data_IF_830904998485
#
_entry.id   IF_830904998485
#
_cell.length_a   1.000
_cell.length_b   1.000
_cell.length_c   1.000
_cell.angle_alpha   90.00
_cell.angle_beta   90.00
_cell.angle_gamma   90.00
#
_symmetry.space_group_name_H-M   'P 1'
#
loop_
_entity.id
_entity.type
_entity.pdbx_description
1 polymer ?
#
# COMPACT_ATOMS: atom_id res chain seq x y z
N UNK A 1 -64.75 42.57 -74.59
CA UNK A 1 -64.38 43.69 -73.40
C UNK A 1 -64.21 42.88 -72.23
N UNK A 2 -65.41 42.94 -71.28
CA UNK A 2 -66.12 42.32 -69.84
C UNK A 2 -65.58 40.69 -69.57
N UNK A 3 -65.26 39.56 -70.33
CA UNK A 3 -65.16 38.27 -70.29
C UNK A 3 -63.42 38.39 -70.29
N UNK A 4 -62.83 38.91 -70.81
CA UNK A 4 -61.15 38.99 -70.65
C UNK A 4 -60.85 39.63 -69.89
N UNK A 5 -61.48 40.48 -68.82
CA UNK A 5 -61.09 41.47 -67.52
C UNK A 5 -61.50 40.28 -66.85
N UNK A 6 -62.97 39.46 -66.66
CA UNK A 6 -63.08 38.38 -65.77
C UNK A 6 -62.12 37.32 -65.54
N UNK A 7 -61.78 36.77 -66.70
CA UNK A 7 -60.20 35.98 -66.74
C UNK A 7 -59.67 36.45 -65.89
N UNK A 8 -59.04 37.54 -66.54
CA UNK A 8 -57.69 38.23 -65.96
C UNK A 8 -58.09 38.13 -63.89
N UNK A 9 -58.94 38.63 -63.89
CA UNK A 9 -59.25 38.58 -62.24
C UNK A 9 -58.88 36.98 -62.03
N UNK A 10 -59.45 36.37 -61.91
CA UNK A 10 -60.03 34.83 -61.86
C UNK A 10 -58.44 33.98 -61.80
N UNK A 11 -57.37 34.50 -62.76
CA UNK A 11 -56.37 34.33 -62.68
C UNK A 11 -55.17 34.96 -61.89
N UNK A 12 -55.33 36.09 -61.13
CA UNK A 12 -54.75 36.39 -60.18
C UNK A 12 -55.20 36.06 -58.89
N UNK A 13 -56.32 35.80 -58.64
CA UNK A 13 -56.93 34.99 -57.97
C UNK A 13 -56.68 33.38 -57.68
N UNK A 14 -56.56 32.49 -58.92
CA UNK A 14 -55.50 31.70 -58.79
C UNK A 14 -54.14 31.82 -58.34
N UNK A 15 -53.68 32.75 -59.23
CA UNK A 15 -52.23 32.89 -58.54
C UNK A 15 -51.73 33.43 -57.08
N UNK A 16 -52.56 34.11 -56.52
CA UNK A 16 -52.53 34.13 -55.58
C UNK A 16 -52.83 33.55 -54.32
N UNK A 17 -53.98 32.07 -54.58
CA UNK A 17 -54.15 30.80 -54.32
C UNK A 17 -52.94 30.17 -54.04
N UNK A 18 -52.48 30.03 -55.27
CA UNK A 18 -51.42 28.84 -55.25
C UNK A 18 -50.13 29.56 -54.77
N UNK A 19 -49.95 30.53 -54.39
CA UNK A 19 -48.72 31.28 -53.42
C UNK A 19 -48.67 30.94 -52.34
N UNK A 20 -50.02 31.31 -51.39
CA UNK A 20 -50.62 31.09 -50.03
C UNK A 20 -50.25 29.46 -49.71
N UNK A 21 -51.03 29.01 -50.64
CA UNK A 21 -50.39 27.27 -50.44
C UNK A 21 -49.35 26.89 -50.50
N UNK A 22 -48.05 27.15 -51.39
CA UNK A 22 -46.80 26.96 -51.36
C UNK A 22 -46.19 27.22 -50.13
N UNK A 23 -46.49 28.96 -49.66
CA UNK A 23 -46.10 29.49 -48.37
C UNK A 23 -46.35 28.87 -46.98
N UNK A 24 -47.48 27.82 -47.03
CA UNK A 24 -48.35 27.03 -46.17
C UNK A 24 -47.40 25.52 -46.39
N UNK A 25 -47.33 25.22 -47.45
CA UNK A 25 -46.61 24.05 -47.32
C UNK A 25 -45.42 23.72 -47.19
N UNK A 26 -44.27 25.15 -47.50
CA UNK A 26 -43.22 25.35 -47.08
C UNK A 26 -42.90 25.86 -45.33
N UNK A 27 -44.13 26.65 -44.90
CA UNK A 27 -44.00 26.46 -43.43
C UNK A 27 -43.93 25.06 -42.72
N UNK A 28 -45.38 24.42 -43.25
CA UNK A 28 -45.14 23.09 -42.93
C UNK A 28 -44.18 22.39 -42.72
N UNK A 29 -43.88 22.34 -43.65
CA UNK A 29 -42.23 21.17 -43.79
C UNK A 29 -41.19 21.97 -43.46
N UNK A 30 -41.40 22.93 -42.80
CA UNK A 30 -39.84 23.93 -42.10
C UNK A 30 -40.49 23.47 -40.54
N UNK A 31 -41.27 23.46 -40.29
CA UNK A 31 -42.01 23.02 -38.95
C UNK A 31 -41.95 21.36 -38.62
N UNK A 32 -41.98 20.35 -39.75
CA UNK A 32 -41.95 19.12 -39.93
C UNK A 32 -40.26 18.67 -39.56
N UNK A 33 -39.22 19.38 -40.29
CA UNK A 33 -38.13 19.40 -40.08
C UNK A 33 -37.35 19.40 -38.97
N UNK A 34 -37.79 20.80 -38.26
CA UNK A 34 -37.59 21.28 -36.93
C UNK A 34 -37.93 20.10 -36.05
N UNK A 35 -38.61 19.62 -36.38
CA UNK A 35 -39.29 18.22 -35.03
C UNK A 35 -39.09 17.41 -35.56
N UNK A 36 -38.37 16.76 -36.68
CA UNK A 36 -37.37 15.85 -37.24
C UNK A 36 -36.44 16.18 -36.28
N UNK A 37 -35.23 17.31 -36.20
CA UNK A 37 -34.20 17.73 -35.75
C UNK A 37 -34.21 17.51 -33.87
N UNK A 38 -35.10 17.70 -33.69
CA UNK A 38 -35.73 17.62 -31.97
C UNK A 38 -35.66 16.55 -31.67
N UNK A 39 -36.48 15.54 -32.36
CA UNK A 39 -36.49 14.02 -31.96
C UNK A 39 -35.32 13.34 -32.34
N UNK A 40 -34.13 13.67 -33.46
CA UNK A 40 -32.86 12.81 -33.88
C UNK A 40 -31.94 13.46 -32.33
N UNK A 41 -32.21 14.69 -31.93
CA UNK A 41 -31.10 15.41 -30.78
C UNK A 41 -31.91 14.92 -29.55
N UNK A 42 -33.00 14.55 -29.06
CA UNK A 42 -33.24 13.96 -27.92
C UNK A 42 -32.90 12.78 -27.76
N UNK A 43 -32.92 11.80 -29.29
CA UNK A 43 -32.52 10.11 -29.04
C UNK A 43 -30.92 10.25 -28.48
N UNK A 44 -30.04 11.25 -29.00
CA UNK A 44 -28.94 11.73 -29.15
C UNK A 44 -28.76 10.91 -27.65
N UNK A 45 -29.32 12.28 -26.75
CA UNK A 45 -29.06 12.77 -25.25
C UNK A 45 -30.21 11.22 -24.42
N UNK A 46 -30.51 10.67 -24.87
CA UNK A 46 -31.14 9.74 -23.97
C UNK A 46 -30.36 8.49 -24.71
N UNK A 47 -29.15 8.53 -25.59
CA UNK A 47 -28.44 7.09 -25.15
C UNK A 47 -27.29 7.44 -24.41
N UNK A 48 -26.64 9.15 -24.79
CA UNK A 48 -25.78 9.75 -23.65
C UNK A 48 -25.97 9.44 -22.26
N UNK A 49 -27.32 9.89 -22.11
CA UNK A 49 -27.53 9.47 -20.57
C UNK A 49 -27.65 7.69 -20.09
N UNK A 50 -28.16 6.98 -20.99
CA UNK A 50 -27.90 5.73 -20.51
C UNK A 50 -26.52 5.18 -20.66
N UNK A 51 -25.62 5.34 -21.42
CA UNK A 51 -24.38 5.41 -21.02
C UNK A 51 -23.79 5.77 -20.10
N UNK A 52 -24.32 7.05 -19.58
CA UNK A 52 -23.44 7.71 -18.47
C UNK A 52 -24.05 6.90 -16.92
N UNK A 53 -25.15 6.39 -17.01
CA UNK A 53 -25.66 5.74 -16.29
C UNK A 53 -25.30 3.82 -16.19
N UNK A 54 -24.64 3.62 -17.30
CA UNK A 54 -24.31 2.35 -16.95
C UNK A 54 -22.71 2.59 -16.29
N UNK A 55 -21.99 3.04 -16.94
CA UNK A 55 -20.96 3.53 -16.18
C UNK A 55 -20.96 3.67 -14.85
N UNK A 56 -21.97 4.82 -14.09
CA UNK A 56 -22.03 4.76 -12.83
C UNK A 56 -22.63 3.88 -12.25
N UNK A 57 -22.85 3.17 -12.38
CA UNK A 57 -23.67 1.39 -12.04
C UNK A 57 -22.39 0.73 -11.81
N UNK A 58 -21.55 0.50 -12.85
CA UNK A 58 -20.42 -0.55 -13.23
C UNK A 58 -19.16 0.71 -11.32
N UNK A 59 -19.48 1.79 -11.45
CA UNK A 59 -18.83 2.29 -10.64
C UNK A 59 -19.05 2.01 -9.25
N UNK A 60 -20.53 2.43 -8.98
CA UNK A 60 -20.63 1.88 -7.42
C UNK A 60 -21.05 0.39 -7.45
N UNK A 61 -20.45 -0.78 -8.31
CA UNK A 61 -20.72 -2.26 -7.93
C UNK A 61 -19.11 -1.85 -7.63
N UNK A 62 -18.33 -1.61 -7.95
CA UNK A 62 -16.88 -1.67 -7.94
C UNK A 62 -16.39 -1.52 -6.72
N UNK A 63 -17.24 -0.51 -6.15
CA UNK A 63 -17.00 0.47 -4.79
C UNK A 63 -17.54 -0.26 -3.48
N UNK A 64 -18.97 -1.11 -4.03
CA UNK A 64 -19.10 -1.71 -3.33
C UNK A 64 -18.37 -3.15 -2.66
N UNK A 65 -17.61 -3.63 -4.33
CA UNK A 65 -16.90 -4.73 -3.86
C UNK A 65 -15.42 -4.34 -3.41
N UNK A 66 -14.95 -2.81 -3.27
CA UNK A 66 -13.64 -2.90 -2.28
C UNK A 66 -14.42 -2.67 -1.02
N UNK A 67 -15.31 -1.58 -0.55
CA UNK A 67 -16.44 -1.92 0.78
C UNK A 67 -16.23 -2.77 1.24
N UNK A 68 -16.40 -3.96 0.59
CA UNK A 68 -16.34 -5.68 0.97
C UNK A 68 -15.21 -6.17 1.30
N UNK A 69 -14.02 -5.81 0.30
CA UNK A 69 -12.67 -6.47 0.35
C UNK A 69 -12.26 -6.03 1.98
N UNK A 70 -12.09 -4.55 1.63
CA UNK A 70 -12.08 -3.66 2.93
C UNK A 70 -12.62 -4.85 4.79
N UNK A 71 -13.52 -4.71 4.76
CA UNK A 71 -14.18 -4.97 5.65
C UNK A 71 -13.59 -6.38 5.91
N UNK A 72 -13.81 -7.45 5.13
CA UNK A 72 -13.01 -8.67 5.24
C UNK A 72 -11.32 -8.90 5.73
N UNK A 73 -10.67 -7.86 4.93
CA UNK A 73 -9.85 -7.51 5.38
C UNK A 73 -9.13 -6.74 7.23
N UNK A 74 -10.38 -6.31 7.63
CA UNK A 74 -10.23 -5.58 8.67
C UNK A 74 -10.61 -6.90 9.86
N UNK A 75 -11.77 -7.71 9.02
CA UNK A 75 -12.01 -9.15 10.10
C UNK A 75 -10.76 -9.77 10.21
N UNK A 76 -9.77 -9.99 9.22
CA UNK A 76 -8.82 -10.76 9.18
C UNK A 76 -7.48 -10.57 9.84
N UNK A 77 -7.62 -9.11 9.92
CA UNK A 77 -6.52 -8.15 11.13
C UNK A 77 -7.09 -8.41 12.60
N UNK A 78 -8.16 -8.35 12.76
CA UNK A 78 -8.46 -8.13 14.16
C UNK A 78 -8.58 -9.72 14.65
N UNK A 79 -8.75 -11.12 13.74
CA UNK A 79 -8.33 -12.32 13.64
C UNK A 79 -7.11 -12.52 14.51
N UNK A 80 -6.29 -12.09 14.25
CA UNK A 80 -4.65 -12.46 13.84
C UNK A 80 -4.37 -11.56 14.83
N UNK A 81 -4.42 -10.35 15.23
CA UNK A 81 -4.10 -9.93 16.01
C UNK A 81 -4.64 -10.32 17.44
N UNK A 82 -6.03 -10.79 17.74
CA UNK A 82 -6.31 -11.90 18.84
C UNK A 82 -5.81 -13.07 18.83
N UNK A 83 -5.27 -14.10 17.86
CA UNK A 83 -4.56 -14.68 17.87
C UNK A 83 -3.18 -14.61 18.31
N UNK A 84 -2.76 -13.73 18.04
CA UNK A 84 -0.89 -13.35 18.57
C UNK A 84 -1.34 -12.78 20.29
N UNK A 85 -2.08 -12.17 20.36
CA UNK A 85 -2.03 -11.94 21.77
C UNK A 85 -2.61 -13.01 22.70
N UNK A 86 -3.34 -13.76 22.25
CA UNK A 86 -3.78 -15.37 23.34
C UNK A 86 -2.15 -16.01 23.25
N UNK A 87 -1.47 -15.94 22.32
CA UNK A 87 -0.12 -16.97 21.71
C UNK A 87 0.63 -16.30 23.18
N UNK A 88 0.72 -15.22 22.53
CA UNK A 88 1.40 -13.99 23.41
C UNK A 88 1.61 -14.86 25.54
N UNK A 89 0.36 -14.86 25.58
CA UNK A 89 -0.31 -15.32 27.03
C UNK A 89 0.16 -16.65 27.19
N UNK A 90 0.13 -17.17 26.27
CA UNK A 90 0.50 -19.12 26.39
C UNK A 90 2.05 -18.70 26.61
N UNK A 91 2.67 -17.62 25.80
CA UNK A 91 4.05 -18.32 25.91
C UNK A 91 4.73 -17.30 27.12
N UNK A 92 4.37 -16.61 27.56
CA UNK A 92 4.52 -16.02 29.17
C UNK A 92 4.03 -17.01 30.36
N UNK A 93 3.05 -18.12 30.01
CA UNK A 93 2.49 -18.81 30.85
C UNK A 93 3.83 -20.32 30.96
N UNK A 94 4.12 -20.28 29.52
CA UNK A 94 4.66 -21.61 29.40
C UNK A 94 6.58 -21.01 29.90
N UNK A 95 7.01 -19.73 29.97
CA UNK A 95 8.13 -19.18 30.19
C UNK A 95 8.26 -19.25 31.63
N UNK A 96 6.95 -18.70 32.50
CA UNK A 96 6.92 -18.72 34.28
C UNK A 96 7.62 -20.36 34.58
N UNK A 97 6.35 -21.25 33.97
CA UNK A 97 6.73 -22.55 34.11
C UNK A 97 7.66 -23.23 34.29
N UNK A 98 8.68 -22.53 32.86
CA UNK A 98 10.33 -23.26 32.62
C UNK A 98 11.02 -22.69 33.65
N UNK A 99 10.96 -21.18 34.28
CA UNK A 99 11.27 -20.69 35.09
C UNK A 99 10.95 -21.55 36.38
N UNK A 100 9.97 -21.55 36.41
CA UNK A 100 9.90 -22.51 38.04
C UNK A 100 10.46 -23.97 38.18
N UNK A 101 10.60 -24.44 36.94
CA UNK A 101 10.98 -25.66 36.69
C UNK A 101 12.72 -25.87 36.94
N UNK A 102 13.34 -24.54 36.30
CA UNK A 102 14.79 -24.62 36.82
C UNK A 102 14.98 -24.10 38.01
N UNK A 103 14.23 -23.19 38.94
CA UNK A 103 14.35 -22.72 39.93
C UNK A 103 14.62 -24.74 40.55
N UNK A 104 13.61 -25.27 40.66
CA UNK A 104 12.65 -26.68 40.96
C UNK A 104 14.84 -27.36 40.86
N UNK A 105 14.97 -27.55 39.61
CA UNK A 105 16.13 -27.84 39.24
C UNK A 105 17.55 -28.22 39.91
N UNK A 106 17.47 -25.91 40.07
CA UNK A 106 18.87 -25.93 40.91
C UNK A 106 19.00 -25.90 42.50
N UNK A 107 17.39 -26.35 42.99
CA UNK A 107 17.23 -26.60 44.22
C UNK A 107 18.35 -28.02 44.71
N UNK A 108 17.33 -28.84 43.36
CA UNK A 108 17.65 -30.35 43.89
C UNK A 108 19.50 -30.94 43.41
N UNK A 109 20.27 -29.95 42.55
CA UNK A 109 21.13 -29.90 42.31
C UNK A 109 21.89 -29.40 43.59
N UNK A 110 21.54 -28.74 44.35
CA UNK A 110 22.40 -27.91 45.84
C UNK A 110 22.41 -28.93 46.82
N UNK A 111 20.94 -29.55 46.93
CA UNK A 111 20.86 -31.15 47.59
C UNK A 111 21.51 -32.30 47.56
N UNK A 112 21.20 -32.38 46.23
CA UNK A 112 22.49 -33.70 45.68
C UNK A 112 24.21 -33.27 45.32
N UNK A 113 24.71 -31.67 45.39
CA UNK A 113 25.67 -31.40 46.14
C UNK A 113 26.38 -31.74 47.80
N UNK A 114 25.43 -31.00 48.14
CA UNK A 114 25.74 -31.41 49.69
C UNK A 114 25.54 -32.81 50.33
N UNK A 115 24.57 -33.98 49.61
CA UNK A 115 24.53 -35.22 49.97
C UNK A 115 26.06 -35.61 49.17
N UNK A 116 26.74 -35.12 48.22
CA UNK A 116 27.99 -35.82 47.70
C UNK A 116 29.14 -35.38 48.64
N UNK A 117 29.04 -34.15 49.06
CA UNK A 117 29.95 -33.68 50.27
C UNK A 117 29.99 -34.44 51.21
N UNK A 118 28.69 -34.90 52.26
CA UNK A 118 28.42 -35.63 52.83
C UNK A 118 28.89 -36.92 52.68
N UNK A 119 28.78 -37.70 52.01
CA UNK A 119 29.41 -38.67 51.76
C UNK A 119 30.69 -38.87 51.51
N UNK A 120 31.59 -38.05 50.64
CA UNK A 120 32.84 -37.44 50.43
C UNK A 120 33.36 -37.67 51.80
N UNK A 121 33.04 -37.02 53.12
CA UNK A 121 33.34 -36.87 54.25
C UNK A 121 33.27 -37.96 55.29
N UNK A 122 31.94 -38.57 54.68
CA UNK A 122 31.89 -39.49 55.44
C UNK A 122 33.21 -40.52 54.97
N UNK A 123 33.46 -40.43 53.70
CA UNK A 123 34.62 -41.20 53.05
C UNK A 123 35.90 -40.94 53.55
N UNK A 124 35.77 -39.57 53.30
CA UNK A 124 37.09 -39.36 54.48
C UNK A 124 37.32 -39.82 55.86
N UNK A 125 36.40 -39.95 56.36
CA UNK A 125 36.59 -40.45 57.63
C UNK A 125 37.09 -41.88 57.50
N UNK A 126 35.99 -42.68 56.99
CA UNK A 126 36.47 -44.15 56.65
C UNK A 126 37.62 -44.45 56.72
N UNK A 127 38.10 -43.54 55.23
CA UNK A 127 39.47 -43.42 54.78
C UNK A 127 40.83 -43.54 56.16
N UNK A 128 40.30 -42.47 56.91
CA UNK A 128 41.22 -41.89 57.98
C UNK A 128 41.32 -43.46 59.12
N UNK A 129 40.18 -44.05 58.86
CA UNK A 129 39.55 -45.08 60.07
C UNK A 129 40.60 -46.53 59.14
N UNK A 130 40.74 -46.51 57.89
CA UNK A 130 41.48 -47.05 57.72
C UNK A 130 42.97 -47.35 57.28
N UNK A 131 43.47 -46.14 57.71
CA UNK A 131 44.84 -45.59 57.81
C UNK A 131 44.74 -45.87 58.89
N UNK A 132 44.29 -46.20 60.01
CA UNK A 132 44.68 -46.36 61.13
C UNK A 132 44.65 -48.28 61.63
N UNK A 133 43.72 -48.90 60.76
CA UNK A 133 44.57 -50.34 61.22
C UNK A 133 45.26 -50.67 59.64
N UNK A 134 45.68 -50.59 58.74
CA UNK A 134 46.65 -50.71 58.26
C UNK A 134 47.71 -51.19 58.21
N UNK A 135 48.31 -51.37 59.80
CA UNK A 135 49.76 -51.72 59.58
C UNK A 135 50.00 -52.91 59.90
N UNK A 136 49.73 -54.02 59.30
CA UNK A 136 50.43 -54.89 58.90
C UNK A 136 49.96 -55.86 57.95
N UNK A 137 51.00 -56.37 56.96
CA UNK A 137 51.05 -57.24 56.09
C UNK A 137 51.28 -56.97 54.57
N UNK A 138 52.57 -56.61 53.95
CA UNK A 138 52.83 -57.11 52.96
C UNK A 138 52.67 -58.34 52.03
N UNK A 139 51.74 -58.35 50.93
CA UNK A 139 52.47 -59.49 49.79
C UNK A 139 51.49 -59.98 48.54
N UNK A 140 52.03 -59.78 47.59
CA UNK A 140 51.72 -60.75 46.61
C UNK A 140 50.19 -61.30 45.86
N UNK A 141 50.32 -61.62 44.43
CA UNK A 141 49.66 -62.28 43.81
C UNK A 141 48.15 -60.98 43.15
N UNK A 142 48.74 -60.65 41.79
CA UNK A 142 48.13 -62.00 40.41
C UNK A 142 47.00 -61.66 39.84
N UNK A 143 47.14 -61.51 38.84
CA UNK A 143 45.87 -61.59 37.43
C UNK A 143 44.48 -61.48 37.88
N UNK A 144 44.07 -60.77 37.13
CA UNK A 144 42.70 -61.49 36.76
C UNK A 144 42.43 -60.42 35.63
N UNK A 145 42.89 -60.12 34.12
CA UNK A 145 42.50 -59.71 32.98
C UNK A 145 40.65 -60.56 32.66
N UNK A 146 39.84 -59.57 32.59
CA UNK A 146 38.54 -59.35 32.02
C UNK A 146 38.09 -58.29 31.26
N UNK A 147 39.07 -57.89 29.92
CA UNK A 147 38.61 -57.88 28.61
C UNK A 147 37.57 -58.45 28.65
N UNK A 148 36.30 -57.90 27.96
CA UNK A 148 34.92 -58.75 27.44
C UNK A 148 34.99 -58.11 26.10
N UNK A 149 35.76 -58.71 25.15
CA UNK A 149 35.41 -58.71 23.76
C UNK A 149 34.34 -58.80 23.44
N UNK A 150 33.71 -57.88 22.35
CA UNK A 150 33.16 -58.09 21.22
C UNK A 150 32.18 -59.56 21.03
N UNK A 151 31.09 -59.74 21.07
CA UNK A 151 30.06 -60.33 19.89
C UNK A 151 29.23 -59.88 19.17
N UNK A 152 30.36 -60.20 17.87
CA UNK A 152 29.64 -59.80 16.28
C UNK A 152 28.59 -61.20 16.55
N UNK A 153 27.48 -61.09 16.69
CA UNK A 153 26.57 -61.98 15.58
C UNK A 153 26.09 -61.59 14.42
N UNK A 154 27.43 -61.78 13.44
CA UNK A 154 26.61 -62.08 12.17
C UNK A 154 25.76 -63.24 12.07
N UNK A 155 24.59 -63.13 11.69
CA UNK A 155 23.83 -64.11 10.78
C UNK A 155 22.27 -63.23 10.22
N UNK A 156 22.05 -63.94 8.82
CA UNK A 156 21.77 -63.22 8.08
C UNK A 156 20.70 -63.13 7.42
N UNK A 157 20.87 -62.27 5.92
CA UNK A 157 19.77 -62.52 4.84
C UNK A 157 18.26 -62.65 4.90
N UNK A 158 17.26 -62.05 5.14
CA UNK A 158 16.16 -61.97 4.59
C UNK A 158 16.37 -60.87 3.48
N UNK A 159 16.91 -60.40 2.32
CA UNK A 159 16.20 -59.38 1.77
C UNK A 159 14.27 -59.69 1.74
N UNK A 160 13.76 -58.22 1.73
CA UNK A 160 12.44 -58.34 1.34
C UNK A 160 12.62 -56.99 0.12
N UNK A 161 13.08 -57.26 -0.93
CA UNK A 161 12.78 -56.26 -1.76
C UNK A 161 11.51 -55.79 -2.04
N UNK A 162 10.70 -55.00 -1.21
CA UNK A 162 9.41 -54.21 -1.69
C UNK A 162 9.44 -53.11 -1.03
N UNK A 163 10.28 -52.32 -0.23
CA UNK A 163 10.21 -51.34 0.27
C UNK A 163 11.24 -50.38 -0.59
N UNK A 164 12.09 -50.10 -1.21
CA UNK A 164 12.84 -49.47 -2.58
C UNK A 164 11.66 -48.52 -3.17
N UNK A 165 10.18 -49.29 -4.18
CA UNK A 165 9.21 -48.97 -4.68
C UNK A 165 8.73 -47.60 -4.19
N UNK A 166 8.31 -47.97 -2.44
CA UNK A 166 7.35 -47.05 -1.45
C UNK A 166 8.18 -45.41 -1.55
N UNK A 167 8.78 -46.11 -0.89
CA UNK A 167 10.17 -44.79 -0.94
C UNK A 167 10.58 -43.84 -2.37
N UNK A 168 10.53 -44.06 -3.25
CA UNK A 168 10.95 -43.84 -4.51
C UNK A 168 9.95 -43.14 -5.17
N UNK A 169 8.36 -43.28 -4.94
CA UNK A 169 7.19 -43.09 -4.94
C UNK A 169 7.10 -41.80 -3.94
N UNK A 170 7.08 -41.72 -2.70
CA UNK A 170 7.26 -40.97 -1.63
C UNK A 170 7.84 -39.88 -2.14
N UNK A 171 8.73 -40.41 -2.28
CA UNK A 171 10.25 -38.96 -2.64
C UNK A 171 10.37 -38.17 -3.84
N UNK A 172 9.82 -38.94 -5.09
CA UNK A 172 8.91 -38.51 -6.26
C UNK A 172 7.84 -37.16 -6.10
N UNK A 173 6.67 -38.06 -4.81
CA UNK A 173 5.88 -36.69 -4.80
C UNK A 173 6.02 -35.71 -3.86
N UNK A 174 6.62 -36.17 -2.91
CA UNK A 174 7.05 -35.06 -2.04
C UNK A 174 8.31 -33.70 -3.01
N UNK A 175 8.93 -34.41 -3.78
CA UNK A 175 9.83 -33.15 -4.99
C UNK A 175 8.65 -32.80 -6.10
N UNK A 176 7.51 -33.00 -6.12
CA UNK A 176 6.14 -32.38 -6.91
C UNK A 176 5.28 -31.63 -5.79
N UNK A 177 5.61 -32.17 -4.58
CA UNK A 177 5.00 -30.81 -3.59
C UNK A 177 5.68 -29.35 -3.36
N UNK A 178 7.84 -30.08 -3.56
CA UNK A 178 8.29 -28.91 -3.07
C UNK A 178 8.04 -27.84 -4.52
N UNK A 179 8.62 -28.92 -5.55
CA UNK A 179 8.61 -27.83 -6.75
C UNK A 179 7.32 -27.14 -6.79
N UNK A 180 6.06 -27.41 -6.56
CA UNK A 180 4.90 -26.87 -6.65
C UNK A 180 4.70 -25.73 -5.59
N UNK A 181 5.20 -25.44 -4.39
CA UNK A 181 5.21 -24.66 -3.19
C UNK A 181 6.17 -24.13 -3.68
N UNK A 182 7.57 -24.32 -4.18
CA UNK A 182 8.51 -22.80 -4.92
C UNK A 182 7.91 -22.36 -5.77
N UNK A 183 7.24 -22.63 -6.54
CA UNK A 183 6.74 -22.06 -8.33
C UNK A 183 5.51 -21.05 -7.66
N UNK A 184 4.28 -21.69 -6.57
CA UNK A 184 3.77 -20.83 -6.25
C UNK A 184 4.01 -19.57 -5.11
N UNK A 185 5.37 -19.92 -4.54
CA UNK A 185 6.02 -18.88 -3.96
C UNK A 185 6.62 -17.81 -4.93
N UNK A 186 7.47 -18.54 -5.49
CA UNK A 186 7.96 -17.20 -6.49
C UNK A 186 6.85 -16.29 -7.49
N UNK A 187 5.58 -16.77 -8.05
CA UNK A 187 4.40 -16.62 -8.21
C UNK A 187 3.82 -15.22 -7.58
N UNK A 188 3.86 -15.36 -6.41
CA UNK A 188 3.59 -14.66 -5.33
C UNK A 188 4.65 -13.08 -4.99
N UNK A 189 5.73 -13.52 -4.94
CA UNK A 189 6.77 -12.46 -5.57
C UNK A 189 6.60 -12.18 -6.59
N UNK A 190 6.36 -12.18 -7.34
CA UNK A 190 6.34 -11.90 -8.62
C UNK A 190 5.46 -10.82 -8.56
N UNK A 191 3.76 -11.08 -7.90
CA UNK A 191 2.91 -10.34 -7.68
C UNK A 191 3.20 -9.33 -6.83
N UNK A 192 3.81 -10.07 -5.93
CA UNK A 192 4.27 -8.48 -5.12
C UNK A 192 4.90 -7.67 -5.15
N UNK A 193 5.95 -7.84 -6.21
CA UNK A 193 6.98 -6.83 -6.64
C UNK A 193 6.46 -6.62 -7.70
N UNK A 194 4.89 -6.82 -8.94
CA UNK A 194 4.26 -6.03 -9.99
C UNK A 194 3.05 -4.82 -9.03
N UNK A 195 2.72 -5.36 -8.21
CA UNK A 195 2.01 -4.51 -6.76
C UNK A 195 2.30 -3.62 -6.50
N UNK A 196 3.58 -3.68 -6.09
CA UNK A 196 4.30 -2.72 -5.62
C UNK A 196 5.30 -1.24 -6.66
N UNK A 197 5.40 -1.91 -7.71
CA UNK A 197 5.48 -1.28 -9.08
C UNK A 197 4.73 -0.15 -9.30
N UNK A 198 3.26 -1.30 -9.32
CA UNK A 198 1.97 -0.07 -9.77
C UNK A 198 1.94 0.89 -9.20
N UNK A 199 1.67 0.71 -7.58
CA UNK A 199 1.26 1.33 -6.43
C UNK A 199 2.49 2.25 -6.97
N UNK A 200 3.54 2.59 -7.00
CA UNK A 200 4.96 3.49 -7.05
C UNK A 200 4.90 4.18 -8.39
N UNK A 201 4.35 3.56 -9.32
CA UNK A 201 3.85 4.40 -10.73
C UNK A 201 2.61 5.14 -10.46
N UNK A 202 1.42 4.52 -9.43
CA UNK A 202 0.43 5.74 -9.33
C UNK A 202 1.15 6.63 -8.19
N UNK A 203 1.73 6.36 -7.26
CA UNK A 203 1.92 7.63 -6.60
C UNK A 203 2.31 8.74 -7.35
N UNK A 204 3.74 8.08 -8.32
CA UNK A 204 4.53 9.52 -9.49
C UNK A 204 3.55 9.97 -9.88
N UNK A 205 2.70 9.20 -10.83
CA UNK A 205 1.22 10.17 -11.57
C UNK A 205 0.61 10.95 -11.00
N UNK A 206 0.18 10.73 -10.17
CA UNK A 206 -0.73 11.34 -9.07
C UNK A 206 0.33 12.61 -8.51
N UNK A 207 1.47 12.59 -8.38
CA UNK A 207 2.43 13.63 -7.69
C UNK A 207 2.61 14.91 -8.79
N UNK A 208 2.79 13.70 -9.95
CA UNK A 208 2.82 14.70 -11.27
C UNK A 208 2.03 15.80 -11.63
N UNK A 209 0.86 15.02 -11.53
CA UNK A 209 -0.30 15.77 -11.62
C UNK A 209 -0.69 16.81 -10.73
N UNK A 210 -0.73 16.65 -9.44
CA UNK A 210 -0.43 17.57 -8.48
C UNK A 210 0.29 19.00 -8.93
N UNK A 211 1.66 18.53 -9.27
CA UNK A 211 2.69 19.47 -9.38
C UNK A 211 2.24 20.53 -10.67
N UNK A 212 1.61 19.85 -11.54
CA UNK A 212 1.19 20.46 -12.63
C UNK A 212 0.17 21.31 -12.57
N UNK A 213 -1.07 21.11 -11.44
CA UNK A 213 -1.34 22.43 -10.86
C UNK A 213 -0.67 23.07 -10.08
N UNK A 214 0.31 23.07 -9.29
CA UNK A 214 0.54 24.17 -8.87
C UNK A 214 2.02 24.54 -9.49
N UNK A 215 1.83 24.63 -11.12
CA UNK A 215 3.01 25.16 -11.92
C UNK A 215 2.54 26.75 -12.40
N UNK A 216 3.38 27.26 -12.78
CA UNK A 216 3.12 28.59 -13.49
C UNK A 216 3.19 28.66 -14.74
N UNK A 217 1.92 29.10 -15.55
CA UNK A 217 1.80 28.95 -16.88
C UNK A 217 3.28 29.81 -17.64
N UNK A 218 3.71 30.75 -16.81
CA UNK A 218 4.68 31.97 -17.38
C UNK A 218 6.21 31.27 -16.95
N UNK A 219 6.21 31.01 -15.54
CA UNK A 219 8.17 30.39 -15.46
C UNK A 219 7.90 28.77 -15.67
N UNK A 220 6.73 28.27 -15.38
CA UNK A 220 7.00 26.72 -15.68
C UNK A 220 7.22 26.04 -14.72
N UNK A 221 7.51 26.70 -13.78
CA UNK A 221 8.06 25.95 -12.28
C UNK A 221 6.80 26.67 -11.67
N UNK A 222 7.17 25.79 -10.23
CA UNK A 222 6.04 26.28 -9.07
C UNK A 222 6.00 26.80 -8.42
N UNK A 223 5.26 28.10 -8.22
CA UNK A 223 4.93 29.31 -7.69
C UNK A 223 5.41 29.67 -6.87
N UNK A 224 6.35 30.82 -6.83
CA UNK A 224 6.96 31.46 -5.89
C UNK A 224 6.09 32.90 -5.69
N UNK A 225 5.88 33.46 -4.82
CA UNK A 225 5.09 34.34 -4.28
C UNK A 225 4.06 34.38 -5.21
N UNK A 226 2.73 33.33 -5.00
CA UNK A 226 1.59 33.05 -6.24
C UNK A 226 0.78 34.35 -5.94
N UNK A 227 0.17 35.14 -7.37
CA UNK A 227 -0.34 36.02 -7.18
C UNK A 227 -1.42 35.80 -8.08
N UNK A 228 -2.94 36.25 -7.61
CA UNK A 228 -4.38 36.24 -8.48
C UNK A 228 -4.43 37.26 -8.92
N UNK A 229 -5.05 37.20 -10.48
CA UNK A 229 -4.88 38.82 -11.17
C UNK A 229 -6.68 38.88 -11.27
N UNK A 230 -6.62 39.46 -10.90
CA UNK A 230 -8.77 39.78 -10.71
C UNK A 230 -9.01 40.13 -11.85
N UNK A 231 -8.89 40.22 -13.42
CA UNK A 231 -9.58 40.28 -14.95
C UNK A 231 -9.98 38.90 -14.87
N UNK A 232 -9.32 37.50 -14.57
CA UNK A 232 -9.55 36.18 -14.68
C UNK A 232 -9.35 35.45 -14.00
N UNK A 233 -8.79 35.83 -12.37
CA UNK A 233 -8.42 35.14 -11.40
C UNK A 233 -7.75 33.63 -12.05
N UNK A 234 -6.59 34.02 -12.51
CA UNK A 234 -5.51 33.37 -12.83
C UNK A 234 -4.70 33.38 -11.72
N UNK A 235 -3.76 32.52 -11.28
CA UNK A 235 -2.33 32.68 -10.64
C UNK A 235 -1.31 32.43 -11.64
N UNK A 236 -0.33 33.84 -10.97
CA UNK A 236 0.89 33.83 -11.36
C UNK A 236 1.91 33.60 -10.13
N UNK A 237 3.07 33.36 -10.66
CA UNK A 237 4.46 33.66 -9.93
C UNK A 237 4.54 35.04 -10.06
N UNK A 238 4.73 36.02 -8.69
CA UNK A 238 4.62 37.19 -8.94
C UNK A 238 5.49 37.77 -10.14
N UNK A 239 7.23 37.78 -9.73
CA UNK A 239 7.97 37.84 -10.43
C UNK A 239 8.18 37.81 -12.19
N UNK A 240 7.15 36.66 -12.43
CA UNK A 240 7.08 36.28 -13.68
C UNK A 240 5.83 37.45 -14.35
N UNK A 241 4.76 37.51 -13.52
CA UNK A 241 3.78 38.02 -14.02
C UNK A 241 3.86 39.65 -14.15
N UNK A 242 4.63 40.45 -13.54
CA UNK A 242 5.59 41.70 -13.32
C UNK A 242 6.46 41.58 -14.72
N UNK A 243 7.37 40.70 -14.86
CA UNK A 243 8.52 40.93 -16.40
C UNK A 243 7.24 40.43 -17.49
N UNK A 244 6.38 39.96 -17.48
CA UNK A 244 5.12 39.98 -18.40
C UNK A 244 4.48 40.89 -19.13
N UNK A 245 3.59 41.76 -17.60
CA UNK A 245 3.16 43.13 -17.76
C UNK A 245 4.08 44.51 -18.41
N UNK A 246 5.12 44.24 -17.66
CA UNK A 246 6.35 45.44 -17.94
C UNK A 246 6.77 45.06 -19.71
N UNK A 247 6.73 43.98 -20.26
CA UNK A 247 7.06 43.79 -22.11
C UNK A 247 5.76 44.17 -22.78
N UNK A 248 4.44 43.66 -21.57
CA UNK A 248 3.02 44.06 -22.51
C UNK A 248 2.30 44.15 -21.43
N UNK A 249 0.92 45.29 -21.50
CA UNK A 249 0.59 45.59 -20.09
C UNK A 249 -0.97 44.89 -20.41
N UNK A 250 -0.74 43.60 -20.67
CA UNK A 250 -2.00 43.16 -21.41
C UNK A 250 -1.98 41.52 -20.24
N UNK A 251 -3.15 41.41 -19.90
CA UNK A 251 -3.33 39.53 -19.50
C UNK A 251 -2.77 38.75 -19.85
N UNK A 252 -1.92 37.88 -20.04
CA UNK A 252 -1.02 36.78 -19.94
C UNK A 252 -2.13 36.00 -20.78
N UNK A 253 -3.38 35.95 -19.77
CA UNK A 253 -4.21 34.72 -20.46
C UNK A 253 -5.65 35.53 -21.23
N UNK A 254 -6.61 36.59 -20.59
CA UNK A 254 -7.91 36.97 -20.74
C UNK A 254 -7.29 37.92 -21.69
N UNK A 255 -6.33 38.55 -21.97
CA UNK A 255 -5.88 39.54 -22.57
C UNK A 255 -6.52 41.08 -22.21
N UNK A 256 -7.36 40.98 -21.36
CA UNK A 256 -7.45 42.69 -20.18
C UNK A 256 -6.28 43.40 -19.94
N UNK A 257 -6.50 44.47 -20.27
CA UNK A 257 -5.59 45.68 -20.37
C UNK A 257 -5.72 46.07 -18.69
N UNK A 258 -6.62 45.82 -17.81
CA UNK A 258 -6.56 46.43 -16.47
C UNK A 258 -6.34 45.30 -15.70
N UNK A 259 -5.08 45.21 -15.74
CA UNK A 259 -4.38 43.66 -14.72
C UNK A 259 -4.45 44.30 -13.45
N UNK A 260 -5.27 43.87 -12.10
CA UNK A 260 -4.72 44.01 -10.53
C UNK A 260 -4.40 42.76 -10.05
N UNK A 261 -3.97 42.86 -9.07
CA UNK A 261 -2.93 41.61 -8.64
C UNK A 261 -3.39 41.69 -7.03
N UNK A 262 -3.45 40.44 -6.74
CA UNK A 262 -3.44 39.92 -5.64
C UNK A 262 -2.83 39.04 -4.74
N UNK A 263 -2.23 38.72 -3.28
CA UNK A 263 -1.43 37.70 -3.15
C UNK A 263 -2.55 36.25 -3.01
N UNK A 264 -2.07 35.03 -3.66
CA UNK A 264 -2.78 34.18 -2.81
C UNK A 264 -2.33 33.31 -1.84
N UNK A 265 -2.18 33.91 -0.87
CA UNK A 265 -1.93 32.84 0.21
C UNK A 265 -2.24 31.21 0.08
N UNK A 266 -3.39 31.09 0.02
CA UNK A 266 -3.82 29.51 -0.41
C UNK A 266 -2.83 28.59 -1.34
N UNK A 267 -2.71 29.21 -2.20
CA UNK A 267 -2.18 29.03 -3.38
C UNK A 267 -0.23 28.67 -2.86
N UNK A 268 0.58 29.71 -2.06
CA UNK A 268 1.73 29.50 -1.08
C UNK A 268 1.73 28.43 -0.62
N UNK A 269 0.42 28.45 0.87
CA UNK A 269 0.27 27.10 1.19
C UNK A 269 0.59 25.84 0.28
N UNK A 270 -0.40 25.44 -0.53
CA UNK A 270 -0.21 24.44 -1.22
C UNK A 270 1.17 24.06 -2.16
N UNK A 271 1.68 24.95 -2.14
CA UNK A 271 3.01 24.53 -2.73
C UNK A 271 4.26 24.38 -1.59
N UNK A 272 4.34 24.98 -0.78
CA UNK A 272 4.75 24.32 0.71
C UNK A 272 4.54 23.39 1.14
N UNK A 273 3.11 22.76 1.00
CA UNK A 273 2.99 21.67 1.48
C UNK A 273 3.56 20.38 -0.30
N UNK A 274 3.59 20.78 -0.68
CA UNK A 274 3.81 19.76 -1.55
C UNK A 274 5.66 20.27 -1.39
N UNK A 275 6.39 21.21 -1.77
CA UNK A 275 8.09 21.26 -1.25
C UNK A 275 8.03 20.06 0.04
N UNK A 276 7.55 20.38 1.22
CA UNK A 276 7.46 19.53 2.46
C UNK A 276 7.24 17.52 1.85
N UNK A 277 6.32 17.61 1.22
CA UNK A 277 6.19 16.25 1.27
C UNK A 277 7.55 15.54 -0.12
N UNK A 278 7.84 16.34 -0.93
CA UNK A 278 9.06 16.19 -1.72
C UNK A 278 9.94 16.06 -0.63
N UNK A 279 10.35 16.93 0.46
CA UNK A 279 10.95 16.68 1.18
C UNK A 279 11.40 15.40 2.10
N UNK A 280 10.16 14.86 2.67
CA UNK A 280 10.10 13.79 3.44
C UNK A 280 10.41 12.39 2.85
N UNK A 281 9.63 12.72 1.06
CA UNK A 281 9.97 11.44 0.96
C UNK A 281 11.27 11.54 -0.37
N UNK A 282 11.61 12.30 -0.48
CA UNK A 282 12.91 12.04 -0.88
C UNK A 282 14.40 11.42 -0.73
N UNK A 283 14.21 11.48 1.27
CA UNK A 283 14.81 10.63 2.42
C UNK A 283 14.31 8.89 1.57
N UNK A 284 13.54 8.92 1.16
CA UNK A 284 13.28 7.18 0.76
C UNK A 284 13.66 6.62 -0.66
N UNK A 285 14.21 7.47 -1.35
CA UNK A 285 15.07 7.03 -2.05
C UNK A 285 16.22 5.91 -2.01
N UNK A 286 15.89 4.25 -2.38
CA UNK A 286 16.79 3.59 -1.84
C UNK A 286 18.06 3.10 -3.31
N UNK A 287 18.20 4.57 -3.95
CA UNK A 287 19.42 3.91 -4.78
C UNK A 287 20.01 5.57 -5.16
N UNK A 288 20.66 6.11 -4.23
CA UNK A 288 22.25 6.66 -4.52
C UNK A 288 23.70 5.93 -3.97
N UNK A 289 24.50 5.87 -4.17
CA UNK A 289 25.53 5.30 -4.02
C UNK A 289 26.15 6.73 -2.88
N UNK A 290 26.87 6.82 -1.86
CA UNK A 290 26.70 7.50 -0.76
C UNK A 290 28.04 8.57 -1.40
N UNK A 291 27.93 10.13 -1.57
CA UNK A 291 28.39 10.94 -1.64
C UNK A 291 28.91 11.43 -0.47
N UNK A 292 29.82 11.09 -0.43
CA UNK A 292 31.16 11.94 0.96
C UNK A 292 31.13 13.33 0.85
N UNK A 293 30.52 13.47 2.19
CA UNK A 293 30.23 15.00 2.77
C UNK A 293 31.21 15.30 3.72
N UNK A 294 32.12 15.28 3.62
CA UNK A 294 32.98 15.93 4.52
C UNK A 294 32.59 17.16 4.80
N UNK A 295 32.35 17.57 6.23
CA UNK A 295 32.12 19.02 6.79
C UNK A 295 30.89 19.66 6.77
N UNK A 296 30.11 19.70 7.69
CA UNK A 296 29.45 20.83 8.35
C UNK A 296 28.63 19.84 10.08
N UNK A 297 29.40 20.21 10.72
CA UNK A 297 29.08 20.54 12.34
C UNK A 297 27.74 21.46 12.36
N UNK A 298 26.83 20.54 12.55
CA UNK A 298 25.54 21.21 13.29
C UNK A 298 25.60 20.07 14.94
N UNK A 299 25.36 21.39 15.76
CA UNK A 299 24.92 20.69 16.81
C UNK A 299 23.82 20.32 17.26
N UNK A 300 23.89 19.04 17.78
CA UNK A 300 22.44 18.20 18.22
C UNK A 300 21.96 18.58 19.48
N UNK A 301 21.07 19.74 19.63
CA UNK A 301 19.68 20.09 20.46
C UNK A 301 19.23 20.70 19.99
N UNK A 302 17.56 20.09 19.22
CA UNK A 302 16.24 20.80 18.97
C UNK A 302 15.55 19.48 18.51
N UNK A 303 15.88 18.27 18.21
CA UNK A 303 15.45 17.55 17.46
C UNK A 303 13.76 16.50 18.48
N UNK A 304 13.95 16.74 19.48
CA UNK A 304 13.06 16.18 20.39
C UNK A 304 12.05 16.33 20.84
N UNK A 305 11.36 17.31 19.87
CA UNK A 305 9.71 18.36 20.67
C UNK A 305 8.78 17.67 20.09
N UNK A 306 9.04 17.70 18.88
CA UNK A 306 8.02 17.60 17.40
C UNK A 306 7.60 16.33 16.78
N UNK A 307 7.83 15.21 17.46
CA UNK A 307 7.11 13.65 17.58
C UNK A 307 6.29 13.05 18.08
N UNK A 308 5.74 13.75 19.13
CA UNK A 308 5.09 13.58 20.12
C UNK A 308 3.47 14.36 19.32
N UNK A 309 3.62 15.21 19.12
CA UNK A 309 2.15 15.95 18.76
C UNK A 309 1.16 15.52 17.29
N UNK A 310 1.86 14.74 16.76
CA UNK A 310 1.45 14.48 15.14
C UNK A 310 0.21 13.28 15.60
N UNK A 311 0.48 12.52 16.71
CA UNK A 311 -0.12 11.17 17.15
C UNK A 311 -1.45 11.67 17.56
N UNK A 312 -2.12 12.41 18.17
CA UNK A 312 -2.76 13.65 19.52
C UNK A 312 -3.90 13.91 18.15
N UNK A 313 -3.69 14.03 17.25
CA UNK A 313 -4.92 15.23 16.75
C UNK A 313 -5.64 14.53 15.81
N UNK A 314 -5.38 13.29 15.39
CA UNK A 314 -6.08 12.32 14.89
C UNK A 314 -7.44 11.80 15.28
N UNK A 315 -7.51 11.91 16.24
CA UNK A 315 -8.42 10.75 17.29
C UNK A 315 -9.56 11.88 17.54
N UNK A 316 -9.72 13.26 17.47
CA UNK A 316 -11.15 13.95 17.77
C UNK A 316 -11.30 14.17 16.33
N UNK A 317 -11.46 13.83 15.54
CA UNK A 317 -12.19 14.56 14.03
C UNK A 317 -13.48 13.09 13.38
N UNK A 318 -13.24 11.70 13.85
CA UNK A 318 -14.39 10.73 13.92
C UNK A 318 -15.25 10.60 14.72
N UNK A 319 -15.46 11.77 15.63
CA UNK A 319 -16.94 11.59 16.72
C UNK A 319 -17.64 13.02 16.23
N UNK A 320 -18.14 13.49 15.23
CA UNK A 320 -19.29 13.96 15.06
C UNK A 320 -19.58 14.10 13.77
N UNK A 321 -20.37 12.98 13.30
CA UNK A 321 -21.53 12.95 12.31
C UNK A 321 -22.33 11.57 12.03
N UNK A 322 -23.44 11.43 12.96
CA UNK A 322 -24.17 10.56 12.71
C UNK A 322 -25.22 11.51 13.69
#
# INVERSE_FOLDING_TARGET
MQQVADLGKRLQLKEAATNYLQQQLNEALGAYRAQRQRADQLQLESGSKAEQNQREQALREHIQRQEQQIREQQAALSECTSRSFEQQKIHERLQRSAELLEMRREDENVVSAEERAHLDDQLAEVQQQSDVLSDTCNQEGSDAALQNDTDEGQNPMTSTNSDESADQVLSVRLNELLCNFEQERAQLLEQASNAAATQQNTILVNRSHREAALTCSISRDLFVDPVVTECCDKTFSSQALMQSLERSPICPICRGTEVRIHPNRDMSILVQLHRSEYTILGNLSPNEPARSTDDATITTEQSDIYLLDVVAEVDEVIIVTI
#
